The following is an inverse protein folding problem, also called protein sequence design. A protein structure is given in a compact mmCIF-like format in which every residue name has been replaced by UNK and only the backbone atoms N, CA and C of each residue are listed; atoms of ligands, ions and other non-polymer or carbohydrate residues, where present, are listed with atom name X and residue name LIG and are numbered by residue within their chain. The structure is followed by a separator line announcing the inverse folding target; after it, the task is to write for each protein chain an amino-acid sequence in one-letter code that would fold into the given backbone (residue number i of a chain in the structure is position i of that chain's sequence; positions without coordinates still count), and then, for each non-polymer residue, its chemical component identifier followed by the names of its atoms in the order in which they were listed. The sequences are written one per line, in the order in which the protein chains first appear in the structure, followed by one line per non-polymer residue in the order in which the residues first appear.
data_IF_016021033597
#
_entry.id   IF_016021033597
#
_cell.length_a   1.000
_cell.length_b   1.000
_cell.length_c   1.000
_cell.angle_alpha   90.00
_cell.angle_beta   90.00
_cell.angle_gamma   90.00
#
_symmetry.space_group_name_H-M   'P 1'
#
loop_
_entity.id
_entity.type
_entity.pdbx_description
1 polymer ?
#
# COMPACT_ATOMS: atom_id res chain seq x y z
N UNK A 1 9.23 -19.11 9.13
CA UNK A 1 8.31 -17.86 9.05
C UNK A 1 6.99 -18.98 8.76
N UNK A 2 5.84 -18.38 10.62
CA UNK A 2 4.78 -18.64 10.81
C UNK A 2 3.67 -18.35 10.07
N UNK A 3 2.73 -19.25 8.79
CA UNK A 3 1.73 -18.72 8.13
C UNK A 3 0.71 -18.44 9.93
N UNK A 4 0.58 -16.90 9.62
CA UNK A 4 -0.63 -16.76 10.24
C UNK A 4 -2.00 -16.12 10.08
N UNK A 5 -2.00 -16.72 8.20
CA UNK A 5 -3.26 -16.69 7.96
C UNK A 5 -4.52 -17.69 8.67
N UNK A 6 -5.44 -17.12 9.08
CA UNK A 6 -6.96 -18.15 9.09
C UNK A 6 -7.57 -17.97 8.07
N UNK A 7 -8.01 -19.22 7.45
CA UNK A 7 -9.27 -19.26 6.60
C UNK A 7 -10.39 -18.87 6.87
N UNK A 8 -10.67 -19.46 8.56
CA UNK A 8 -11.74 -19.19 8.99
C UNK A 8 -12.26 -17.33 9.24
N UNK A 9 -11.20 -17.00 9.72
CA UNK A 9 -11.17 -15.27 10.18
C UNK A 9 -11.53 -14.62 8.67
N UNK A 10 -10.74 -15.08 8.00
CA UNK A 10 -10.64 -14.29 6.73
C UNK A 10 -12.15 -14.38 5.95
N UNK A 11 -12.65 -15.56 5.68
CA UNK A 11 -14.30 -16.11 5.61
C UNK A 11 -15.07 -14.39 5.63
N UNK A 12 -14.84 -14.28 7.03
CA UNK A 12 -15.76 -13.01 7.49
C UNK A 12 -15.67 -11.92 6.98
N UNK A 13 -14.54 -11.53 6.04
CA UNK A 13 -14.15 -10.67 5.03
C UNK A 13 -14.49 -10.11 3.87
N UNK A 14 -14.61 -11.61 2.99
CA UNK A 14 -14.82 -12.24 1.75
C UNK A 14 -15.58 -11.20 1.13
N UNK A 15 -17.06 -10.51 1.67
CA UNK A 15 -17.27 -9.23 0.64
C UNK A 15 -16.81 -8.41 0.94
N UNK A 16 -15.99 -7.99 1.73
CA UNK A 16 -15.85 -6.40 2.40
C UNK A 16 -14.07 -6.51 2.16
N UNK A 17 -13.84 -6.08 0.83
CA UNK A 17 -12.30 -5.45 0.32
C UNK A 17 -11.24 -5.17 1.01
N UNK A 18 -12.31 -4.23 1.63
CA UNK A 18 -11.09 -3.24 2.79
C UNK A 18 -11.04 -3.77 4.15
N UNK A 19 -11.74 -4.78 4.67
CA UNK A 19 -11.91 -5.37 5.87
C UNK A 19 -11.22 -6.06 5.80
N UNK A 20 -10.88 -6.94 4.64
CA UNK A 20 -10.07 -7.74 4.10
C UNK A 20 -8.50 -7.48 4.43
N UNK A 21 -8.22 -6.42 3.78
CA UNK A 21 -7.43 -5.28 3.71
C UNK A 21 -6.84 -5.33 4.93
N UNK A 22 -7.48 -5.01 5.97
CA UNK A 22 -6.75 -4.82 7.23
C UNK A 22 -6.76 -5.71 7.80
N UNK A 23 -7.77 -6.84 8.03
CA UNK A 23 -6.95 -8.08 8.23
C UNK A 23 -5.52 -8.36 7.92
N UNK A 24 -5.62 -8.55 6.55
CA UNK A 24 -4.25 -9.06 6.09
C UNK A 24 -3.28 -8.12 6.71
N UNK A 25 -3.23 -6.89 6.37
CA UNK A 25 -2.52 -5.37 6.52
C UNK A 25 -2.17 -5.98 8.07
N UNK A 26 -2.91 -6.12 9.31
CA UNK A 26 -2.62 -6.55 10.54
C UNK A 26 -1.50 -7.83 10.79
N UNK A 27 -1.77 -9.10 10.03
CA UNK A 27 -0.90 -10.25 9.98
C UNK A 27 0.24 -9.84 9.71
N UNK A 28 0.86 -8.96 8.98
CA UNK A 28 1.81 -8.42 8.09
C UNK A 28 2.39 -7.17 9.33
N UNK A 29 1.81 -6.54 9.82
CA UNK A 29 2.18 -5.60 10.36
C UNK A 29 2.87 -6.60 12.12
N UNK A 30 2.04 -7.39 12.45
CA UNK A 30 2.59 -8.10 13.80
C UNK A 30 3.81 -8.86 13.28
N UNK A 31 4.66 -8.88 12.32
CA UNK A 31 5.32 -9.80 12.28
C UNK A 31 6.90 -9.18 11.90
N UNK A 32 7.62 -9.02 13.42
CA UNK A 32 8.93 -8.12 13.60
C UNK A 32 9.66 -8.11 12.09
N UNK A 33 9.86 -9.79 11.43
CA UNK A 33 10.79 -10.12 10.61
C UNK A 33 10.48 -9.42 9.14
N UNK A 34 8.84 -8.89 9.21
CA UNK A 34 8.85 -8.32 7.47
C UNK A 34 8.43 -6.91 7.88
N UNK A 35 7.66 -6.33 9.00
CA UNK A 35 7.37 -4.87 9.33
C UNK A 35 8.04 -4.49 10.81
N UNK A 36 8.58 -3.46 10.66
CA UNK A 36 8.94 -2.70 12.36
C UNK A 36 8.49 -1.58 12.33
N UNK A 37 7.71 -0.68 13.30
CA UNK A 37 6.85 0.06 13.65
C UNK A 37 6.11 0.61 13.25
N UNK A 38 5.84 1.89 12.04
CA UNK A 38 5.59 2.08 10.71
C UNK A 38 5.90 2.06 9.43
N UNK A 39 7.03 1.19 9.19
CA UNK A 39 7.39 0.65 8.23
C UNK A 39 6.32 -0.22 7.32
N UNK A 40 6.51 -0.47 6.01
CA UNK A 40 6.00 -1.28 4.80
C UNK A 40 4.54 -0.88 4.75
N UNK A 41 4.07 -1.04 3.68
CA UNK A 41 2.77 -0.45 3.28
C UNK A 41 1.82 -1.62 2.76
N UNK A 42 0.54 -1.70 2.10
CA UNK A 42 -0.57 -2.24 1.64
C UNK A 42 -1.60 -1.69 1.50
N UNK A 43 -1.89 -2.36 -0.12
CA UNK A 43 -2.94 -1.37 -0.41
C UNK A 43 -4.25 -2.35 -0.86
N UNK A 44 -5.88 -2.24 -1.35
CA UNK A 44 -6.36 -2.29 -1.94
C UNK A 44 -7.00 -2.26 -3.43
N UNK A 45 -7.43 -2.51 -4.17
CA UNK A 45 -7.67 -1.73 -5.28
C UNK A 45 -9.25 -2.54 -5.93
N UNK A 46 -10.40 -1.58 -5.76
CA UNK A 46 -11.58 -1.93 -6.14
C UNK A 46 -12.74 -1.07 -6.84
N UNK A 47 -13.71 -1.36 -7.06
CA UNK A 47 -14.81 -0.37 -7.86
C UNK A 47 -16.02 0.05 -6.44
N UNK A 48 -15.70 1.69 -6.94
CA UNK A 48 -16.82 2.10 -6.19
C UNK A 48 -17.84 3.20 -6.89
N UNK A 49 -19.08 3.05 -6.85
CA UNK A 49 -20.01 4.21 -7.18
C UNK A 49 -19.67 5.16 -6.73
N UNK A 50 -19.68 6.23 -7.23
CA UNK A 50 -19.41 8.18 -6.65
C UNK A 50 -20.93 8.34 -6.70
N UNK A 51 -20.61 9.94 -5.85
CA UNK A 51 -21.86 10.62 -5.61
C UNK A 51 -23.00 10.95 -6.80
N UNK A 52 -22.40 10.74 -7.96
CA UNK A 52 -23.11 10.78 -9.43
C UNK A 52 -23.81 9.65 -9.88
N UNK A 53 -23.17 8.22 -9.35
CA UNK A 53 -23.75 7.19 -10.00
C UNK A 53 -22.81 6.74 -10.76
N UNK A 54 -22.09 7.27 -10.87
CA UNK A 54 -20.57 6.38 -11.70
C UNK A 54 -19.61 5.79 -11.19
N UNK A 55 -19.14 4.59 -12.14
CA UNK A 55 -18.17 3.65 -11.09
C UNK A 55 -17.24 3.90 -11.30
N UNK A 56 -16.35 4.10 -10.26
CA UNK A 56 -14.58 4.63 -9.73
C UNK A 56 -13.86 3.65 -9.36
N UNK A 57 -12.51 3.15 -10.25
CA UNK A 57 -11.69 2.51 -9.65
C UNK A 57 -10.74 3.27 -8.65
N UNK A 58 -10.89 2.89 -7.60
CA UNK A 58 -10.45 3.48 -6.50
C UNK A 58 -9.08 2.63 -5.37
N UNK A 59 -8.23 3.05 -5.20
CA UNK A 59 -6.70 2.49 -4.45
C UNK A 59 -7.25 3.12 -3.22
N UNK A 60 -7.36 1.63 -2.05
CA UNK A 60 -7.11 2.14 -1.04
C UNK A 60 -5.53 1.58 -0.49
N UNK A 61 -4.60 2.81 0.00
CA UNK A 61 -3.43 2.48 0.03
C UNK A 61 -3.24 3.02 1.71
N UNK A 62 -2.58 2.18 2.57
CA UNK A 62 -1.64 2.86 3.95
C UNK A 62 -1.79 4.43 3.93
N UNK A 63 -2.49 5.13 4.57
CA UNK A 63 -2.00 6.48 5.37
C UNK A 63 -0.46 6.40 5.61
N UNK A 64 -0.27 7.78 5.68
CA UNK A 64 1.35 8.16 5.98
C UNK A 64 1.41 8.07 7.68
N UNK A 65 2.21 7.22 8.61
CA UNK A 65 2.36 7.41 9.77
C UNK A 65 1.11 6.61 10.14
N UNK A 66 0.54 5.35 9.29
CA UNK A 66 -0.45 4.58 10.33
C UNK A 66 0.46 3.54 10.37
N UNK A 67 0.42 2.68 11.78
CA UNK A 67 0.78 1.25 11.77
C UNK A 67 0.06 0.01 11.54
N UNK A 68 0.68 -0.98 10.58
CA UNK A 68 0.31 -1.93 10.00
C UNK A 68 -0.64 -2.67 10.71
N UNK A 69 0.30 -3.08 12.38
CA UNK A 69 -0.25 -4.01 13.32
C UNK A 69 -1.69 -3.63 13.74
N UNK A 70 -1.89 -1.77 13.65
CA UNK A 70 -3.25 -1.25 14.36
C UNK A 70 -3.98 -0.48 13.92
N UNK A 71 -3.57 -1.17 12.28
CA UNK A 71 -4.36 -0.09 11.38
C UNK A 71 -6.02 -0.63 11.29
N UNK A 72 -6.94 0.58 11.41
CA UNK A 72 -8.12 -0.21 10.69
C UNK A 72 -8.30 0.86 9.28
N UNK A 73 -9.93 0.42 8.79
CA UNK A 73 -10.60 0.75 7.44
C UNK A 73 -9.99 2.80 7.33
N UNK A 74 -10.09 3.65 7.99
CA UNK A 74 -9.87 4.92 8.54
C UNK A 74 -8.21 5.06 8.38
N UNK A 75 -7.82 4.41 8.83
CA UNK A 75 -5.76 3.93 8.28
C UNK A 75 -5.73 3.82 7.17
N UNK A 76 -6.66 3.98 5.63
CA UNK A 76 -6.92 3.96 4.56
C UNK A 76 -7.19 4.72 3.85
N UNK A 77 -6.26 5.50 2.48
CA UNK A 77 -6.30 6.77 2.00
C UNK A 77 -6.77 6.06 0.79
N UNK A 78 -8.51 6.92 0.39
CA UNK A 78 -8.92 6.36 -1.12
C UNK A 78 -8.58 7.19 -2.08
N UNK A 79 -8.22 6.86 -3.41
CA UNK A 79 -7.43 7.55 -4.38
C UNK A 79 -8.04 7.42 -5.33
N UNK A 80 -8.16 7.99 -6.11
CA UNK A 80 -8.78 8.12 -7.84
C UNK A 80 -7.74 7.05 -8.22
N UNK A 81 -8.03 5.82 -8.75
CA UNK A 81 -6.33 5.16 -9.28
C UNK A 81 -6.37 5.74 -10.56
N UNK A 82 -7.36 6.16 -11.34
CA UNK A 82 -6.88 6.33 -13.30
C UNK A 82 -6.08 8.07 -12.68
N UNK A 83 -6.15 8.87 -11.86
CA UNK A 83 -5.70 10.15 -11.55
C UNK A 83 -4.34 9.52 -11.29
N UNK A 84 -3.88 8.58 -10.56
CA UNK A 84 -2.45 8.03 -10.10
C UNK A 84 -1.60 7.64 -11.24
N UNK A 85 -2.35 6.75 -11.96
CA UNK A 85 -1.78 6.26 -13.16
C UNK A 85 -1.17 7.53 -14.37
N UNK A 86 -1.88 7.64 -14.25
CA UNK A 86 -1.96 9.43 -14.87
C UNK A 86 -0.68 10.20 -14.56
N UNK A 87 -0.76 10.41 -12.84
CA UNK A 87 0.47 11.12 -12.63
C UNK A 87 1.64 10.58 -12.73
N UNK A 88 1.78 9.18 -12.54
CA UNK A 88 2.86 8.47 -12.73
C UNK A 88 3.44 8.37 -14.21
N UNK A 89 2.67 8.73 -15.17
CA UNK A 89 3.14 9.23 -16.42
C UNK A 89 3.86 10.48 -16.60
N UNK A 90 3.92 11.39 -15.42
CA UNK A 90 4.63 12.46 -15.54
C UNK A 90 5.91 12.36 -15.16
N UNK A 91 7.10 12.44 -16.54
CA UNK A 91 8.75 12.61 -16.59
C UNK A 91 9.04 12.93 -15.48
N UNK A 92 8.61 14.55 -15.57
CA UNK A 92 9.45 15.80 -14.11
C UNK A 92 8.19 16.44 -13.95
N UNK A 93 8.28 15.78 -12.20
CA UNK A 93 7.50 16.30 -11.45
C UNK A 93 8.04 16.67 -10.15
N UNK A 94 8.04 17.81 -9.28
CA UNK A 94 8.94 17.75 -7.79
C UNK A 94 7.85 17.31 -7.10
N UNK A 95 8.85 16.72 -5.99
CA UNK A 95 8.27 16.12 -4.71
C UNK A 95 6.68 16.91 -3.90
N UNK A 96 7.32 18.24 -3.64
CA UNK A 96 5.82 18.77 -3.20
C UNK A 96 5.06 19.06 -4.38
N UNK A 97 4.96 18.82 -5.28
CA UNK A 97 3.87 18.66 -6.52
C UNK A 97 2.93 17.47 -6.39
N UNK A 98 3.80 16.73 -6.51
CA UNK A 98 3.67 15.04 -6.62
C UNK A 98 2.61 15.04 -5.35
N UNK A 99 3.37 15.35 -4.23
CA UNK A 99 2.56 15.02 -3.10
C UNK A 99 0.75 15.57 -3.08
N UNK A 100 0.78 17.40 -3.70
CA UNK A 100 0.11 18.07 -3.42
C UNK A 100 -1.24 17.01 -4.80
N UNK A 101 -0.53 17.03 -5.55
CA UNK A 101 -0.96 15.65 -6.50
C UNK A 101 -2.10 14.73 -6.37
N UNK A 102 -1.26 13.96 -5.49
CA UNK A 102 -1.78 12.96 -4.69
C UNK A 102 -3.38 13.17 -3.57
N UNK A 103 -2.76 14.52 -3.04
CA UNK A 103 -3.85 15.14 -2.53
C UNK A 103 -5.25 15.10 -2.76
N UNK A 104 -5.05 15.73 -4.17
CA UNK A 104 -5.93 16.41 -5.25
C UNK A 104 -6.64 14.98 -5.75
N UNK A 105 -5.89 13.70 -5.51
CA UNK A 105 -6.98 12.44 -6.02
C UNK A 105 -8.00 11.61 -5.27
N UNK A 106 -7.23 12.31 -3.59
CA UNK A 106 -8.15 12.04 -2.63
C UNK A 106 -9.61 11.64 -3.04
N UNK A 107 -10.47 10.69 -2.60
CA UNK A 107 -12.40 11.00 -2.47
C UNK A 107 -12.79 10.92 -0.93
N UNK A 108 -11.67 11.19 -0.48
CA UNK A 108 -11.99 11.57 1.05
C UNK A 108 -11.74 12.40 1.66
N UNK A 109 -11.41 13.77 1.85
CA UNK A 109 -10.58 15.13 2.22
C UNK A 109 -9.89 14.48 4.00
N UNK A 110 -10.58 14.11 4.82
CA UNK A 110 -10.63 14.11 6.16
C UNK A 110 -9.59 12.40 6.29
N UNK A 111 -9.44 11.89 5.31
CA UNK A 111 -8.35 10.62 5.61
C UNK A 111 -6.91 10.87 5.58
N UNK A 112 -5.93 10.27 6.12
CA UNK A 112 -4.65 10.32 6.39
C UNK A 112 -4.21 10.77 5.25
N UNK A 113 -2.98 11.30 5.52
CA UNK A 113 -2.29 11.96 3.63
C UNK A 113 -1.98 10.48 3.26
N UNK A 114 -1.80 10.39 1.77
CA UNK A 114 -1.46 9.32 1.51
C UNK A 114 0.11 8.91 1.49
N UNK A 115 0.42 7.61 2.03
CA UNK A 115 1.87 6.95 1.65
C UNK A 115 2.12 8.23 0.69
N UNK A 116 3.69 8.32 -0.01
CA UNK A 116 4.57 8.71 -0.85
C UNK A 116 4.72 7.34 -2.12
N UNK A 117 4.48 5.98 -1.56
CA UNK A 117 4.10 4.88 -2.45
C UNK A 117 2.92 4.88 -3.00
N UNK A 118 2.03 5.37 -3.01
CA UNK A 118 0.70 5.47 -3.67
C UNK A 118 1.04 5.52 -4.93
N UNK A 119 2.22 6.04 -5.90
CA UNK A 119 2.25 5.85 -7.43
C UNK A 119 2.57 4.43 -7.14
N UNK A 120 3.62 3.84 -6.65
CA UNK A 120 4.17 2.40 -6.92
C UNK A 120 2.72 1.52 -6.85
N UNK A 121 2.26 1.73 -5.81
CA UNK A 121 0.71 0.71 -5.79
C UNK A 121 -0.28 0.82 -7.04
N UNK A 122 -0.26 2.20 -7.24
CA UNK A 122 -1.37 2.46 -8.74
C UNK A 122 -0.88 1.75 -9.76
N UNK A 123 0.32 1.71 -10.09
CA UNK A 123 0.98 1.06 -11.36
C UNK A 123 1.50 -0.43 -11.82
N UNK A 124 1.50 -1.14 -10.08
CA UNK A 124 0.97 -2.40 -9.94
C UNK A 124 -0.21 -3.39 -10.40
N UNK A 125 -0.38 -3.97 -11.22
CA UNK A 125 -1.41 -4.62 -12.00
C UNK A 125 -2.06 -5.41 -11.09
N UNK A 126 -2.39 -5.40 -9.68
CA UNK A 126 -2.46 -6.40 -9.13
C UNK A 126 -3.28 -5.70 -8.00
N UNK A 127 -4.55 -6.38 -7.99
CA UNK A 127 -5.61 -6.35 -6.85
C UNK A 127 -5.01 -5.42 -5.42
N UNK A 128 -4.53 -6.70 -4.95
CA UNK A 128 -3.57 -6.65 -3.76
C UNK A 128 -2.24 -6.49 -3.60
N UNK A 129 -1.45 -5.44 -3.07
CA UNK A 129 -0.46 -5.51 -3.01
C UNK A 129 0.12 -4.91 -1.22
N UNK A 130 1.59 -5.53 -1.39
CA UNK A 130 1.99 -5.61 -0.15
C UNK A 130 3.14 -5.44 -0.12
N UNK A 131 3.94 -4.07 0.49
CA UNK A 131 5.46 -3.83 0.34
C UNK A 131 5.81 -4.01 1.96
N UNK A 132 6.73 -5.11 2.27
CA UNK A 132 7.38 -5.09 3.35
C UNK A 132 9.14 -4.38 3.60
N UNK A 133 9.16 -4.25 4.69
CA UNK A 133 10.64 -4.09 4.69
C UNK A 133 11.43 -5.53 5.77
N UNK A 134 11.39 -6.82 4.90
CA UNK A 134 11.83 -8.08 6.00
C UNK A 134 13.52 -7.70 5.88
N UNK A 135 13.78 -7.97 6.90
CA UNK A 135 15.18 -8.40 7.30
C UNK A 135 16.09 -8.77 7.24
N UNK A 136 15.63 -10.27 6.51
CA UNK A 136 16.49 -10.95 5.64
C UNK A 136 16.99 -10.48 4.86
N UNK A 137 15.88 -9.44 3.67
CA UNK A 137 16.05 -8.94 2.51
C UNK A 137 16.83 -7.16 2.62
N UNK A 138 16.44 -6.42 3.78
CA UNK A 138 17.45 -5.43 3.98
C UNK A 138 18.50 -5.37 4.35
N UNK A 139 19.06 -5.83 5.12
CA UNK A 139 20.51 -6.83 5.71
C UNK A 139 21.47 -6.87 4.44
N UNK A 140 20.70 -7.49 3.48
CA UNK A 140 21.52 -7.90 1.84
C UNK A 140 21.75 -6.42 1.61
N UNK A 141 20.95 -5.97 1.35
CA UNK A 141 20.29 -4.81 0.15
C UNK A 141 21.32 -3.20 1.04
N UNK A 142 21.52 -3.30 2.03
CA UNK A 142 21.86 -2.71 2.63
C UNK A 142 23.36 -2.43 3.14
N UNK A 143 23.63 -3.71 2.61
CA UNK A 143 24.86 -4.07 3.23
C UNK A 143 26.25 -3.42 2.02
N UNK A 144 27.63 -3.08 2.28
CA UNK A 144 28.83 -2.40 1.43
C UNK A 144 29.22 -3.77 0.72
N UNK A 145 28.77 -4.82 1.03
CA UNK A 145 28.98 -6.38 0.11
C UNK A 145 28.08 -7.16 -0.79
N UNK A 146 26.74 -5.93 -1.52
CA UNK A 146 26.16 -6.12 -2.39
C UNK A 146 27.34 -5.47 -3.73
N UNK A 147 28.43 -4.67 -3.98
CA UNK A 147 29.20 -4.18 -4.58
C UNK A 147 29.73 -5.37 -5.16
N UNK A 148 30.38 -6.14 -4.38
CA UNK A 148 31.23 -7.19 -4.40
C UNK A 148 30.49 -8.49 -4.75
N UNK A 149 29.27 -8.91 -4.43
CA UNK A 149 28.47 -10.03 -4.66
C UNK A 149 28.17 -10.44 -6.24
N UNK A 150 28.28 -11.56 -6.66
CA UNK A 150 27.68 -10.90 -8.42
C UNK A 150 26.34 -11.39 -8.29
N UNK A 151 26.04 -10.46 -9.31
CA UNK A 151 24.21 -10.30 -9.38
C UNK A 151 24.05 -12.37 -10.04
N UNK A 152 22.22 -12.59 -9.75
CA UNK A 152 22.33 -13.74 -10.07
C UNK A 152 21.91 -13.34 -12.00
N UNK A 153 22.02 -12.33 -13.00
CA UNK A 153 21.86 -12.39 -13.60
C UNK A 153 23.21 -11.59 -14.50
N UNK A 154 24.28 -11.74 -13.91
CA UNK A 154 25.81 -12.00 -14.50
C UNK A 154 26.51 -13.53 -15.19
#
# INVERSE_FOLDING_TARGET
MKNLWDPKEASQFEENSLQMRVYSSRLLGNNSDLVLHGGGNTSVKFQETNLFGEEEEILYVKGSGCNLATIEKNGFTPLRLKTLRKLAEVENISDAELVRQQQMAMTNPDAPSPSVEALLHAVIPFKWIDHTHADAVVTITNTCLLYTSPSPRD
#
